data_IF_912360567290
#
_entry.id   IF_912360567290
#
_cell.length_a   1.000
_cell.length_b   1.000
_cell.length_c   1.000
_cell.angle_alpha   90.00
_cell.angle_beta   90.00
_cell.angle_gamma   90.00
#
_symmetry.space_group_name_H-M   'P 1'
#
loop_
_entity.id
_entity.type
_entity.pdbx_description
1 polymer ?
#
# COMPACT_ATOMS: atom_id res chain seq x y z
N UNK A 1 38.51 19.17 -30.74
CA UNK A 1 38.85 17.95 -31.06
C UNK A 1 37.65 17.10 -31.32
N UNK A 2 37.06 16.64 -32.22
CA UNK A 2 36.30 15.94 -32.52
C UNK A 2 35.80 15.00 -31.78
N UNK A 3 34.37 14.54 -31.28
CA UNK A 3 34.26 12.97 -30.67
C UNK A 3 33.68 12.31 -31.41
N UNK A 4 34.61 11.28 -31.43
CA UNK A 4 34.57 9.64 -32.10
C UNK A 4 33.07 9.11 -31.61
N UNK A 5 32.40 8.52 -32.83
CA UNK A 5 31.19 8.02 -32.90
C UNK A 5 31.38 6.51 -31.79
N UNK A 6 32.89 6.12 -31.83
CA UNK A 6 32.75 5.23 -31.13
C UNK A 6 33.17 5.18 -30.05
N UNK A 7 33.25 6.02 -29.02
CA UNK A 7 33.82 7.55 -27.88
C UNK A 7 32.15 6.93 -27.07
N UNK A 8 30.83 7.47 -28.07
CA UNK A 8 29.84 8.18 -27.90
C UNK A 8 29.20 6.91 -27.52
N UNK A 9 29.09 5.30 -28.22
CA UNK A 9 29.01 3.86 -28.21
C UNK A 9 29.47 3.76 -26.69
N UNK A 10 30.70 4.16 -26.83
CA UNK A 10 30.98 3.04 -25.72
C UNK A 10 30.67 3.95 -24.20
N UNK A 11 30.22 5.15 -24.18
CA UNK A 11 29.72 6.07 -23.16
C UNK A 11 28.13 5.49 -23.09
N UNK A 12 27.43 5.81 -23.83
CA UNK A 12 26.27 4.95 -23.72
C UNK A 12 25.96 3.85 -23.12
N UNK A 13 26.95 2.38 -23.82
CA UNK A 13 27.32 1.18 -23.36
C UNK A 13 27.60 1.05 -21.74
N UNK A 14 28.53 2.51 -21.28
CA UNK A 14 28.86 2.75 -19.63
C UNK A 14 27.35 2.93 -19.26
N UNK A 15 26.76 3.77 -19.58
CA UNK A 15 25.98 4.95 -18.59
C UNK A 15 24.33 4.67 -19.15
N UNK A 16 24.21 3.95 -19.90
CA UNK A 16 22.38 3.68 -20.67
C UNK A 16 21.91 5.22 -21.51
N UNK A 17 22.59 6.31 -21.21
CA UNK A 17 22.31 7.57 -21.62
C UNK A 17 22.19 7.87 -23.04
N UNK A 18 21.22 8.46 -23.86
CA UNK A 18 21.01 8.75 -25.07
C UNK A 18 22.33 8.63 -25.94
N UNK A 19 22.16 8.39 -27.30
CA UNK A 19 23.63 9.20 -28.32
C UNK A 19 23.67 10.54 -27.91
N UNK A 20 22.76 11.38 -27.63
CA UNK A 20 23.02 12.78 -28.10
C UNK A 20 22.66 13.32 -26.60
N UNK A 21 22.69 12.86 -25.25
CA UNK A 21 23.30 13.32 -24.44
C UNK A 21 24.65 12.93 -24.21
N UNK A 22 25.07 11.86 -24.76
CA UNK A 22 26.28 11.32 -24.95
C UNK A 22 27.44 12.02 -25.29
N UNK A 23 26.53 12.33 -26.46
CA UNK A 23 27.57 13.01 -27.69
C UNK A 23 27.88 14.58 -27.14
N UNK A 24 27.04 15.08 -26.28
CA UNK A 24 27.01 16.43 -25.54
C UNK A 24 28.15 16.47 -24.15
N UNK A 25 27.91 15.49 -23.65
CA UNK A 25 28.96 14.74 -22.63
C UNK A 25 30.21 15.57 -23.36
N UNK A 26 30.59 14.11 -23.75
CA UNK A 26 31.74 14.40 -24.56
C UNK A 26 32.42 15.39 -25.05
N UNK A 27 31.18 16.00 -25.82
CA UNK A 27 31.66 17.51 -26.56
C UNK A 27 32.29 18.69 -24.67
N UNK A 28 31.11 18.46 -24.01
CA UNK A 28 31.83 19.55 -23.10
C UNK A 28 32.98 19.12 -22.13
N UNK A 29 33.54 17.78 -22.19
CA UNK A 29 34.71 17.67 -21.46
C UNK A 29 35.93 17.09 -22.50
N UNK A 30 35.84 17.70 -23.93
CA UNK A 30 37.05 17.37 -24.55
C UNK A 30 37.07 16.29 -24.62
N UNK A 31 36.31 14.83 -25.18
CA UNK A 31 36.44 13.90 -25.12
C UNK A 31 37.13 13.22 -24.11
N UNK A 32 37.26 13.41 -22.76
CA UNK A 32 37.52 12.63 -21.21
C UNK A 32 36.23 12.27 -21.15
N UNK A 33 36.58 10.22 -21.38
CA UNK A 33 35.73 9.89 -21.00
C UNK A 33 35.40 9.80 -19.28
N UNK A 34 35.95 9.62 -18.44
CA UNK A 34 35.59 9.38 -17.21
C UNK A 34 35.01 11.00 -16.55
N UNK A 35 35.00 12.17 -17.38
CA UNK A 35 34.60 13.29 -17.19
C UNK A 35 33.37 13.57 -17.80
N UNK A 36 33.06 12.35 -19.00
CA UNK A 36 31.82 12.83 -19.46
C UNK A 36 31.17 11.67 -18.27
N UNK A 37 31.26 10.54 -18.19
CA UNK A 37 30.23 9.51 -17.03
C UNK A 37 29.86 10.89 -16.00
N UNK A 38 30.91 11.90 -15.47
CA UNK A 38 30.29 12.50 -14.50
C UNK A 38 29.19 13.22 -14.66
N UNK A 39 29.49 13.69 -16.23
CA UNK A 39 28.70 14.72 -16.28
C UNK A 39 26.82 14.29 -16.89
N UNK A 40 27.13 13.13 -16.57
CA UNK A 40 25.83 12.31 -17.10
C UNK A 40 25.43 12.21 -15.54
N UNK A 41 26.09 11.92 -15.03
CA UNK A 41 25.69 11.14 -13.85
C UNK A 41 24.95 13.05 -12.73
N UNK A 42 25.60 14.24 -12.76
CA UNK A 42 25.38 15.22 -12.35
C UNK A 42 24.12 15.69 -13.04
N UNK A 43 23.94 15.38 -14.35
CA UNK A 43 22.65 15.35 -15.01
C UNK A 43 21.69 14.83 -13.97
N UNK A 44 21.73 13.35 -14.04
CA UNK A 44 20.55 12.84 -13.30
C UNK A 44 20.51 13.14 -11.70
N UNK A 45 21.18 13.95 -10.91
CA UNK A 45 21.16 13.98 -10.29
C UNK A 45 20.19 15.32 -9.82
N UNK A 46 20.48 16.16 -11.42
CA UNK A 46 19.96 17.47 -11.77
C UNK A 46 18.36 17.22 -11.47
N UNK A 47 17.86 15.96 -12.60
CA UNK A 47 16.64 15.93 -12.82
C UNK A 47 15.97 15.52 -11.65
N UNK A 48 16.45 14.22 -10.75
CA UNK A 48 16.04 13.78 -9.53
C UNK A 48 15.62 15.19 -8.56
N UNK A 49 16.30 16.07 -8.41
CA UNK A 49 16.26 17.03 -7.57
C UNK A 49 15.32 17.87 -7.94
N UNK A 50 15.20 18.31 -9.62
CA UNK A 50 14.35 19.27 -9.98
C UNK A 50 12.79 18.66 -9.77
N UNK A 51 12.43 17.39 -9.71
CA UNK A 51 11.62 16.81 -9.90
C UNK A 51 10.97 16.12 -8.53
N UNK A 52 11.66 16.35 -7.29
CA UNK A 52 11.78 15.88 -6.16
C UNK A 52 9.72 16.35 -5.19
N UNK A 53 9.59 17.03 -5.74
CA UNK A 53 8.50 17.52 -4.98
C UNK A 53 7.14 16.80 -5.65
N UNK A 54 7.37 16.13 -6.64
CA UNK A 54 6.73 14.75 -7.79
C UNK A 54 6.26 13.81 -6.87
N UNK A 55 5.01 13.26 -6.96
CA UNK A 55 4.23 12.24 -6.63
C UNK A 55 4.85 11.24 -7.23
N UNK A 56 5.05 10.11 -6.78
CA UNK A 56 5.94 8.94 -7.64
C UNK A 56 4.39 7.41 -7.29
N UNK A 57 3.52 7.27 -7.98
CA UNK A 57 2.19 6.66 -7.79
C UNK A 57 2.31 5.69 -8.49
N UNK A 58 3.43 4.92 -9.62
CA UNK A 58 3.29 4.15 -10.42
C UNK A 58 5.06 3.51 -9.98
N UNK A 59 4.92 2.02 -10.61
CA UNK A 59 6.88 1.60 -10.29
C UNK A 59 6.34 -0.03 -10.05
N UNK A 60 7.15 -0.65 -9.45
CA UNK A 60 7.32 -2.08 -9.86
C UNK A 60 8.27 -2.56 -8.26
N UNK A 61 7.02 -3.32 -8.03
CA UNK A 61 7.23 -4.17 -7.15
C UNK A 61 7.48 -5.31 -6.80
N UNK A 62 8.88 -6.31 -6.86
CA UNK A 62 9.33 -7.39 -6.84
C UNK A 62 9.34 -8.26 -5.36
N UNK A 63 9.31 -9.36 -5.39
CA UNK A 63 10.20 -10.32 -3.95
C UNK A 63 10.58 -11.39 -4.86
N UNK A 64 11.59 -11.45 -3.59
CA UNK A 64 12.66 -12.76 -3.56
C UNK A 64 12.80 -13.51 -2.48
N UNK A 65 12.95 -14.56 -2.42
CA UNK A 65 13.19 -15.60 -1.52
C UNK A 65 14.53 -16.17 -1.72
N UNK A 66 15.84 -16.57 -0.77
CA UNK A 66 16.44 -17.11 -1.20
C UNK A 66 17.30 -17.58 0.41
N UNK A 67 17.64 -18.85 0.81
CA UNK A 67 18.65 -19.22 2.13
C UNK A 67 18.17 -18.71 3.32
N UNK A 68 16.73 -18.94 3.50
CA UNK A 68 16.70 -18.41 4.84
C UNK A 68 15.87 -16.50 5.17
N UNK A 69 16.04 -15.67 3.90
CA UNK A 69 15.31 -14.39 3.77
C UNK A 69 14.91 -14.18 2.53
N UNK A 70 13.71 -13.51 2.98
CA UNK A 70 13.32 -13.09 1.99
C UNK A 70 12.53 -11.30 2.33
N UNK A 71 12.33 -10.76 0.51
CA UNK A 71 12.28 -9.45 0.50
C UNK A 71 11.51 -8.89 -0.70
N UNK A 72 10.72 -8.00 -0.37
CA UNK A 72 10.09 -7.07 -1.16
C UNK A 72 10.86 -5.83 -1.74
N UNK A 73 10.54 -5.38 -2.44
CA UNK A 73 11.15 -3.83 -2.85
C UNK A 73 10.43 -3.31 -3.48
N UNK A 74 10.73 -2.26 -3.97
CA UNK A 74 9.51 -0.92 -4.63
C UNK A 74 10.01 -0.09 -5.38
N UNK A 75 9.99 -0.21 -6.61
CA UNK A 75 11.04 1.15 -6.91
C UNK A 75 10.15 1.52 -7.70
N UNK A 76 9.56 3.40 -7.23
CA UNK A 76 8.37 3.81 -7.70
C UNK A 76 9.03 5.32 -8.93
N UNK A 77 7.81 5.05 -10.12
CA UNK A 77 8.36 6.21 -10.41
C UNK A 77 6.49 7.04 -11.45
N UNK A 78 6.75 7.87 -12.09
CA UNK A 78 5.59 8.39 -12.18
C UNK A 78 4.55 7.71 -13.12
N UNK A 79 5.03 7.55 -14.18
CA UNK A 79 4.38 6.85 -14.99
C UNK A 79 4.14 4.85 -15.43
N UNK A 80 2.93 5.06 -15.81
CA UNK A 80 3.17 3.56 -16.06
C UNK A 80 3.71 2.91 -17.23
N UNK A 81 4.22 4.11 -18.33
CA UNK A 81 5.20 3.99 -18.95
C UNK A 81 7.06 3.45 -18.77
N UNK A 82 7.15 4.33 -17.70
CA UNK A 82 8.15 3.89 -17.47
C UNK A 82 8.47 2.80 -16.29
N UNK A 83 7.04 2.61 -15.65
CA UNK A 83 7.35 0.99 -14.62
C UNK A 83 7.17 0.18 -15.86
N UNK A 84 6.81 -0.23 -16.71
CA UNK A 84 6.32 -1.22 -17.43
C UNK A 84 7.68 -1.69 -18.41
N UNK A 85 8.74 -0.36 -18.44
CA UNK A 85 9.84 -0.51 -19.57
C UNK A 85 10.83 -1.69 -18.85
N UNK A 86 10.94 -2.26 -19.69
CA UNK A 86 12.34 -3.41 -19.58
C UNK A 86 13.38 -2.94 -18.85
N UNK A 87 13.75 -2.00 -18.78
CA UNK A 87 14.94 -1.79 -18.35
C UNK A 87 14.76 -1.32 -16.65
N UNK A 88 13.70 -0.35 -16.68
CA UNK A 88 12.99 -0.18 -15.43
C UNK A 88 13.15 -0.98 -14.25
N UNK A 89 12.43 -2.40 -15.01
CA UNK A 89 12.07 -3.78 -14.51
C UNK A 89 13.29 -4.28 -13.94
N UNK A 90 14.04 -4.43 -15.09
CA UNK A 90 15.47 -5.11 -14.53
C UNK A 90 16.48 -4.12 -13.99
N UNK A 91 16.17 -3.12 -13.47
CA UNK A 91 17.22 -2.36 -12.27
C UNK A 91 15.94 -2.85 -11.25
N UNK A 92 14.90 -2.83 -10.64
CA UNK A 92 14.34 -3.32 -10.02
C UNK A 92 14.98 -4.58 -9.30
N UNK A 93 14.88 -5.64 -10.73
CA UNK A 93 15.32 -6.77 -9.90
C UNK A 93 17.13 -7.06 -9.67
N UNK A 94 17.63 -6.34 -10.49
CA UNK A 94 19.03 -6.22 -9.88
C UNK A 94 19.19 -5.68 -8.62
N UNK A 95 18.81 -4.69 -7.72
CA UNK A 95 18.10 -3.44 -6.78
C UNK A 95 18.31 -5.35 -5.76
N UNK A 96 16.87 -5.90 -6.16
CA UNK A 96 16.41 -6.65 -5.03
C UNK A 96 17.44 -8.16 -5.02
N UNK A 97 18.16 -8.42 -6.32
CA UNK A 97 19.09 -9.41 -6.30
C UNK A 97 20.26 -9.11 -5.22
N UNK A 98 20.53 -7.56 -5.40
CA UNK A 98 21.69 -7.20 -4.44
C UNK A 98 21.70 -7.11 -3.15
N UNK A 99 19.87 -6.71 -2.73
CA UNK A 99 19.39 -6.44 -1.83
C UNK A 99 19.69 -8.05 -0.70
N UNK A 100 18.62 -9.28 -1.51
CA UNK A 100 18.61 -10.24 -1.15
C UNK A 100 20.49 -11.52 -0.66
N UNK A 101 20.72 -10.91 -1.55
CA UNK A 101 22.15 -11.31 -1.39
C UNK A 101 23.04 -11.13 -0.12
N UNK A 102 22.88 -9.83 -0.30
CA UNK A 102 23.64 -9.27 1.37
C UNK A 102 22.74 -8.97 2.44
N UNK A 103 21.35 -9.91 2.03
CA UNK A 103 20.45 -9.78 3.41
C UNK A 103 20.25 -7.88 4.10
N UNK A 104 20.35 -7.45 3.42
CA UNK A 104 20.01 -5.84 4.10
C UNK A 104 19.20 -5.78 4.51
N UNK A 105 19.08 -5.19 5.61
CA UNK A 105 18.43 -5.24 6.52
C UNK A 105 16.42 -3.86 6.63
N UNK A 106 17.55 -3.25 6.27
CA UNK A 106 16.90 -1.72 6.40
C UNK A 106 17.30 -0.92 4.41
N UNK A 107 15.85 -0.09 3.92
CA UNK A 107 16.17 0.36 3.26
C UNK A 107 17.27 1.05 2.90
N UNK A 108 17.64 2.15 3.64
CA UNK A 108 19.40 2.45 3.69
C UNK A 108 20.46 1.86 3.15
N UNK A 109 20.44 0.76 4.06
CA UNK A 109 21.13 -0.41 3.56
C UNK A 109 21.62 -0.24 2.21
N UNK A 110 20.39 -1.09 1.96
CA UNK A 110 20.08 -1.28 0.47
C UNK A 110 20.47 -0.25 -0.62
N UNK A 111 20.34 0.72 -0.17
CA UNK A 111 20.65 2.23 -1.13
C UNK A 111 21.86 1.87 -1.21
N UNK A 112 22.92 1.94 -0.15
CA UNK A 112 23.70 2.32 0.05
C UNK A 112 24.73 0.56 -1.02
N UNK A 113 24.34 -0.50 -1.29
CA UNK A 113 24.71 -1.24 -1.54
C UNK A 113 25.62 -0.64 -2.69
N UNK A 114 26.89 -1.60 -2.98
CA UNK A 114 27.29 -1.37 -4.32
C UNK A 114 26.54 -1.85 -5.47
N UNK A 115 26.34 -1.19 -6.64
CA UNK A 115 25.76 -1.57 -8.06
C UNK A 115 26.12 -1.03 -9.19
N UNK A 116 27.10 -1.47 -9.92
CA UNK A 116 27.84 -0.91 -11.57
C UNK A 116 28.96 -0.31 -10.95
N UNK A 117 29.36 0.92 -11.10
CA UNK A 117 30.07 1.54 -11.14
C UNK A 117 29.90 2.72 -10.07
N UNK A 118 28.69 2.66 -9.11
CA UNK A 118 28.55 3.20 -8.04
C UNK A 118 27.39 2.30 -7.14
N UNK A 119 26.31 3.43 -6.22
CA UNK A 119 25.63 2.37 -5.35
C UNK A 119 24.40 2.27 -6.35
N UNK A 120 23.00 1.65 -5.11
CA UNK A 120 21.88 1.17 -6.01
C UNK A 120 21.42 3.01 -5.97
N UNK A 121 21.79 3.54 -5.22
CA UNK A 121 20.82 5.07 -4.92
C UNK A 121 21.76 5.79 -6.36
N UNK A 122 22.86 5.43 -6.90
CA UNK A 122 23.41 6.24 -7.57
C UNK A 122 23.01 5.67 -8.96
N UNK A 123 22.35 4.21 -9.17
CA UNK A 123 21.97 3.92 -10.09
C UNK A 123 20.36 4.31 -10.32
N UNK A 124 19.48 4.63 -9.77
CA UNK A 124 18.26 4.74 -9.38
C UNK A 124 18.46 6.35 -10.02
N UNK A 125 18.98 7.57 -9.15
CA UNK A 125 19.78 8.42 -10.13
C UNK A 125 19.82 8.63 -11.41
N UNK A 126 20.70 7.96 -11.80
CA UNK A 126 21.07 7.35 -13.41
C UNK A 126 20.26 7.23 -14.26
N UNK A 127 19.14 6.47 -13.53
CA UNK A 127 17.40 6.03 -14.81
C UNK A 127 16.73 7.26 -14.44
N UNK A 128 16.84 8.06 -13.46
CA UNK A 128 16.07 9.33 -13.27
C UNK A 128 16.59 10.36 -14.22
N UNK A 129 17.70 10.63 -14.63
CA UNK A 129 18.53 11.07 -15.70
C UNK A 129 17.94 10.85 -16.92
N UNK A 130 17.79 9.54 -17.48
CA UNK A 130 17.57 9.00 -18.89
C UNK A 130 16.27 9.36 -19.15
N UNK A 131 15.09 9.08 -17.88
CA UNK A 131 14.15 8.91 -18.23
C UNK A 131 13.04 10.11 -18.10
N UNK A 132 13.95 11.20 -17.20
CA UNK A 132 13.38 12.86 -17.39
C UNK A 132 12.45 12.88 -16.19
N UNK A 133 12.20 11.16 -15.75
CA UNK A 133 10.96 11.19 -14.32
C UNK A 133 11.41 11.08 -13.06
N UNK A 134 11.27 11.63 -12.15
CA UNK A 134 11.09 11.32 -10.59
C UNK A 134 11.62 9.53 -10.17
N UNK A 135 13.08 8.96 -9.70
CA UNK A 135 12.32 8.04 -9.35
C UNK A 135 12.67 7.61 -7.80
N UNK A 136 12.18 6.78 -6.79
CA UNK A 136 12.46 6.64 -5.49
C UNK A 136 12.63 5.53 -5.54
N UNK A 137 13.40 4.84 -4.90
CA UNK A 137 13.53 3.40 -4.08
C UNK A 137 12.71 3.53 -2.58
N UNK A 138 11.38 3.55 -2.88
CA UNK A 138 10.81 3.81 -1.47
C UNK A 138 9.77 2.70 -1.29
N UNK A 139 10.37 1.82 -0.26
CA UNK A 139 9.46 0.41 -0.26
C UNK A 139 10.51 -0.59 0.16
N UNK A 140 11.05 -1.51 0.84
CA UNK A 140 11.18 -2.41 1.79
C UNK A 140 10.99 -3.41 2.83
N UNK A 141 10.46 -4.65 2.54
CA UNK A 141 10.49 -5.60 3.79
C UNK A 141 10.76 -6.94 3.75
N UNK A 142 10.74 -7.26 4.62
CA UNK A 142 11.99 -8.43 5.15
C UNK A 142 11.47 -9.42 5.74
N UNK A 143 11.55 -10.95 5.93
CA UNK A 143 11.19 -11.62 7.02
C UNK A 143 12.77 -13.06 6.85
N UNK A 144 13.01 -13.11 7.74
CA UNK A 144 14.22 -13.91 7.94
C UNK A 144 13.49 -15.15 8.84
N UNK A 145 14.47 -16.02 8.16
CA UNK A 145 14.15 -17.56 8.78
C UNK A 145 13.68 -18.56 7.59
N UNK A 146 13.38 -19.97 7.89
CA UNK A 146 12.80 -20.96 7.28
C UNK A 146 11.87 -20.92 6.90
N UNK A 147 10.95 -21.64 5.39
CA UNK A 147 9.76 -21.85 5.08
C UNK A 147 9.00 -20.55 4.90
N UNK A 148 9.83 -19.90 4.15
CA UNK A 148 9.12 -17.87 3.62
C UNK A 148 8.94 -18.88 1.95
N UNK A 149 7.55 -18.36 1.87
CA UNK A 149 7.07 -18.47 0.46
C UNK A 149 6.42 -16.76 -0.35
N UNK A 150 7.18 -17.10 -1.31
CA UNK A 150 6.27 -15.52 -2.29
C UNK A 150 6.05 -15.35 -3.41
N UNK A 151 5.33 -14.21 -3.22
CA UNK A 151 4.23 -14.28 -4.27
C UNK A 151 3.90 -12.96 -5.32
N UNK A 152 4.11 -12.81 -6.26
CA UNK A 152 4.03 -11.55 -7.32
C UNK A 152 2.28 -11.54 -8.01
N UNK A 153 1.46 -10.73 -7.53
CA UNK A 153 -0.12 -10.83 -7.74
C UNK A 153 0.07 -10.99 -9.12
N UNK A 154 -0.08 -12.05 -9.75
CA UNK A 154 -0.40 -11.87 -11.08
C UNK A 154 0.27 -11.78 -12.33
N UNK A 155 1.21 -11.52 -11.69
CA UNK A 155 2.58 -11.24 -12.54
C UNK A 155 3.26 -9.83 -12.59
N UNK A 156 1.84 -8.72 -12.48
CA UNK A 156 1.97 -7.58 -12.54
C UNK A 156 2.93 -6.64 -11.97
N UNK A 157 3.69 -6.95 -11.14
CA UNK A 157 4.58 -5.83 -10.09
C UNK A 157 4.39 -4.88 -9.46
N UNK A 158 3.12 -5.07 -9.10
CA UNK A 158 2.48 -4.34 -8.08
C UNK A 158 2.06 -4.34 -7.08
N UNK A 159 1.84 -5.57 -6.46
CA UNK A 159 1.73 -6.30 -5.25
C UNK A 159 2.10 -7.69 -5.29
N UNK A 160 3.13 -7.58 -4.16
CA UNK A 160 3.77 -8.80 -3.69
C UNK A 160 3.61 -9.09 -2.18
N UNK A 161 3.83 -10.46 -1.77
CA UNK A 161 3.48 -11.30 -0.39
C UNK A 161 4.67 -12.18 -0.52
N UNK A 162 4.80 -11.91 0.91
CA UNK A 162 5.41 -13.02 1.59
C UNK A 162 4.66 -13.72 2.77
N UNK A 163 4.71 -15.30 2.85
CA UNK A 163 4.25 -15.63 4.07
C UNK A 163 5.22 -16.50 4.66
N UNK A 164 5.31 -16.85 6.25
CA UNK A 164 6.49 -17.78 6.58
C UNK A 164 6.45 -18.51 7.53
N UNK A 165 5.78 -19.69 7.41
CA UNK A 165 5.38 -21.04 7.85
C UNK A 165 6.22 -21.47 8.97
N UNK A 166 5.62 -21.86 9.97
CA UNK A 166 6.56 -22.56 10.82
C UNK A 166 7.32 -24.13 10.89
N UNK A 167 6.50 -24.76 9.23
CA UNK A 167 6.96 -25.87 9.13
C UNK A 167 7.20 -25.50 7.40
N UNK A 168 8.13 -26.59 7.08
CA UNK A 168 7.83 -26.70 5.43
C UNK A 168 6.19 -26.84 5.31
N UNK A 169 5.84 -26.39 4.18
CA UNK A 169 4.25 -26.64 3.81
C UNK A 169 3.98 -25.74 2.54
N UNK A 170 4.63 -26.30 1.38
CA UNK A 170 4.71 -25.28 0.14
C UNK A 170 3.39 -25.03 -0.45
N UNK A 171 2.47 -25.94 -0.69
CA UNK A 171 0.72 -25.61 -0.72
C UNK A 171 0.40 -25.29 -0.04
N UNK A 172 0.23 -25.00 1.03
CA UNK A 172 0.00 -24.12 2.23
C UNK A 172 0.78 -22.58 2.51
N UNK A 173 1.80 -22.53 2.00
CA UNK A 173 2.63 -21.51 2.09
C UNK A 173 2.07 -20.71 0.81
N UNK A 174 1.77 -21.31 -0.43
CA UNK A 174 1.57 -20.83 -1.84
C UNK A 174 -0.02 -20.21 -1.41
N UNK A 175 -0.93 -20.86 -0.84
CA UNK A 175 -2.00 -20.89 -0.24
C UNK A 175 -2.06 -19.64 0.21
N UNK A 176 -1.71 -18.94 1.09
CA UNK A 176 -2.08 -18.61 1.88
C UNK A 176 -1.01 -16.73 1.52
N UNK A 177 0.04 -17.00 0.57
CA UNK A 177 0.24 -15.77 0.15
C UNK A 177 -0.61 -15.29 -0.75
N UNK A 178 -1.94 -15.71 -1.54
CA UNK A 178 -2.93 -15.12 -2.10
C UNK A 178 -3.71 -14.98 -1.32
N UNK A 179 -4.09 -15.37 0.13
CA UNK A 179 -4.94 -14.67 0.70
C UNK A 179 -4.96 -13.65 1.27
N UNK A 180 -3.18 -13.53 1.98
CA UNK A 180 -3.16 -11.72 2.40
C UNK A 180 -2.82 -11.20 0.89
N UNK A 181 -2.63 -11.51 -0.09
CA UNK A 181 -2.41 -10.84 -1.24
C UNK A 181 -4.12 -10.13 -1.53
N UNK A 182 -4.93 -11.24 -1.12
CA UNK A 182 -6.56 -10.74 -1.70
C UNK A 182 -7.19 -10.41 -0.43
N UNK A 183 -6.76 -10.55 0.84
CA UNK A 183 -7.67 -9.66 1.78
C UNK A 183 -7.00 -8.77 2.78
N UNK A 184 -5.85 -8.31 2.44
CA UNK A 184 -5.00 -7.31 3.32
C UNK A 184 -5.18 -7.57 5.11
N UNK A 185 -4.90 -8.55 5.40
CA UNK A 185 -5.23 -8.79 6.95
C UNK A 185 -4.09 -8.12 7.78
N UNK A 186 -4.07 -7.48 8.85
CA UNK A 186 -3.43 -6.75 9.68
C UNK A 186 -2.35 -7.18 10.14
N UNK A 187 -2.44 -8.81 10.87
CA UNK A 187 -1.73 -9.20 11.51
C UNK A 187 -2.29 -10.93 11.44
N UNK A 188 -1.31 -11.67 11.96
CA UNK A 188 -1.17 -13.31 11.80
C UNK A 188 -3.08 -13.29 12.33
N UNK A 189 -2.86 -13.09 14.18
CA UNK A 189 -4.06 -13.28 14.89
C UNK A 189 -4.48 -12.39 15.72
N UNK A 190 -4.94 -12.31 16.63
CA UNK A 190 -5.91 -10.97 17.25
C UNK A 190 -4.32 -10.94 18.25
N UNK A 191 -3.75 -11.88 18.63
CA UNK A 191 -2.74 -11.09 19.67
C UNK A 191 -2.09 -10.28 18.97
N UNK A 192 -1.53 -10.85 17.75
CA UNK A 192 -0.31 -9.91 17.09
C UNK A 192 -0.63 -8.73 16.60
N UNK A 193 -1.84 -8.19 16.65
CA UNK A 193 -2.41 -6.49 15.98
C UNK A 193 -1.64 -5.89 16.84
N UNK A 194 -0.86 -5.02 16.18
CA UNK A 194 -0.65 -3.70 17.46
C UNK A 194 -1.50 -3.21 18.12
N UNK A 195 -0.62 -2.50 19.54
CA UNK A 195 -1.77 -2.18 20.77
C UNK A 195 -2.64 -0.71 19.53
N UNK A 196 -1.63 0.23 18.92
CA UNK A 196 -2.22 1.12 18.53
C UNK A 196 -3.26 1.01 17.28
N UNK A 197 -3.02 -0.03 16.73
CA UNK A 197 -4.32 -0.43 15.87
C UNK A 197 -5.48 -0.88 16.83
N UNK A 198 -5.46 -1.68 17.63
CA UNK A 198 -6.90 -1.91 18.40
C UNK A 198 -6.92 -0.43 18.89
N UNK A 199 -6.28 0.36 19.71
CA UNK A 199 -6.60 1.81 20.07
C UNK A 199 -7.75 2.43 19.48
N UNK A 200 -6.92 2.05 17.98
CA UNK A 200 -8.00 3.09 16.87
C UNK A 200 -8.57 2.68 16.02
N UNK A 201 -8.95 1.69 15.76
CA UNK A 201 -10.04 0.81 16.08
C UNK A 201 -11.00 1.27 16.70
N UNK A 202 -11.03 0.54 18.06
CA UNK A 202 -11.84 0.81 19.14
C UNK A 202 -12.73 2.19 19.27
N UNK A 203 -12.06 2.94 18.72
CA UNK A 203 -11.94 4.40 19.19
C UNK A 203 -13.04 4.33 18.08
N UNK A 204 -13.13 4.24 16.67
CA UNK A 204 -13.97 4.34 15.85
C UNK A 204 -14.77 3.19 16.06
N UNK A 205 -15.00 2.24 16.60
CA UNK A 205 -16.22 1.22 17.02
C UNK A 205 -17.06 2.08 18.03
N UNK A 206 -16.75 2.75 19.01
CA UNK A 206 -17.29 3.74 19.74
C UNK A 206 -17.69 4.61 19.28
N UNK A 207 -17.02 5.59 18.03
CA UNK A 207 -17.81 6.56 17.61
C UNK A 207 -18.86 6.33 16.70
N UNK A 208 -18.48 5.04 15.94
CA UNK A 208 -19.62 4.73 15.53
C UNK A 208 -20.90 3.86 15.88
N UNK A 209 -20.52 3.16 16.80
CA UNK A 209 -21.76 3.11 17.83
C UNK A 209 -22.55 4.09 18.48
N UNK A 210 -22.07 5.50 18.64
CA UNK A 210 -23.07 6.21 19.03
C UNK A 210 -23.24 7.14 18.02
N UNK A 211 -22.89 7.18 17.13
CA UNK A 211 -23.34 7.65 15.79
C UNK A 211 -24.74 6.77 15.22
N UNK A 212 -25.06 5.68 15.33
CA UNK A 212 -25.80 4.84 14.67
C UNK A 212 -27.08 5.00 15.65
N UNK A 213 -26.88 5.51 16.96
CA UNK A 213 -27.51 5.54 18.50
C UNK A 213 -28.48 6.17 18.34
N UNK A 214 -27.62 7.80 18.18
CA UNK A 214 -28.06 8.80 17.70
C UNK A 214 -29.32 9.07 16.57
N UNK A 215 -28.68 8.20 15.41
CA UNK A 215 -29.40 8.33 14.06
C UNK A 215 -30.60 7.30 14.23
N UNK A 216 -30.45 5.98 15.40
CA UNK A 216 -31.61 5.97 15.51
C UNK A 216 -33.04 6.33 15.94
N UNK A 217 -32.67 7.21 16.64
CA UNK A 217 -33.14 7.89 17.43
C UNK A 217 -33.96 9.36 17.08
N UNK A 218 -33.30 9.32 16.08
CA UNK A 218 -33.46 10.74 15.14
C UNK A 218 -34.44 9.99 13.96
N UNK A 219 -34.34 8.82 13.66
CA UNK A 219 -35.11 8.23 12.44
C UNK A 219 -36.55 7.84 13.33
N UNK A 220 -36.59 7.15 14.44
CA UNK A 220 -37.75 7.30 15.61
C UNK A 220 -38.60 8.67 16.19
N UNK A 221 -37.80 9.69 15.94
CA UNK A 221 -38.42 11.06 16.31
C UNK A 221 -39.36 11.27 15.10
N UNK A 222 -38.74 11.31 14.01
CA UNK A 222 -39.74 11.71 12.73
C UNK A 222 -40.33 10.77 12.16
N UNK A 223 -40.19 9.78 12.31
CA UNK A 223 -41.02 8.97 11.93
C UNK A 223 -42.76 8.89 13.41
N UNK A 224 -42.52 8.87 14.48
CA UNK A 224 -43.47 9.23 15.26
C UNK A 224 -44.30 10.49 15.07
N UNK A 225 -43.28 11.96 14.82
CA UNK A 225 -43.89 12.94 14.32
C UNK A 225 -44.59 12.71 12.97
N UNK A 226 -44.61 11.74 12.18
CA UNK A 226 -45.12 11.94 10.82
C UNK A 226 -44.59 12.38 10.00
N UNK A 227 -43.19 12.34 9.85
CA UNK A 227 -42.51 13.04 8.55
C UNK A 227 -42.17 11.79 7.88
N UNK A 228 -42.24 12.07 6.35
CA UNK A 228 -41.57 11.31 5.84
C UNK A 228 -40.16 11.45 5.58
N UNK A 229 -39.49 10.13 5.62
CA UNK A 229 -37.59 10.08 6.69
C UNK A 229 -36.83 10.33 4.96
N UNK A 230 -37.55 9.73 3.87
CA UNK A 230 -36.61 10.34 2.64
C UNK A 230 -36.31 11.74 2.35
N UNK A 231 -37.90 12.76 2.60
CA UNK A 231 -37.56 14.21 2.76
C UNK A 231 -37.03 14.70 3.70
N UNK A 232 -36.84 14.24 4.91
CA UNK A 232 -36.19 14.59 6.21
C UNK A 232 -34.48 14.53 6.32
N UNK A 233 -34.38 13.44 5.25
CA UNK A 233 -32.90 12.86 5.27
C UNK A 233 -31.26 13.72 5.29
N UNK A 234 -31.52 14.98 4.66
CA UNK A 234 -30.95 15.91 4.23
C UNK A 234 -31.43 17.02 3.70
N UNK A 235 -30.28 18.02 3.86
CA UNK A 235 -31.15 19.20 3.60
C UNK A 235 -31.26 19.66 2.10
N UNK A 236 -30.88 18.71 1.02
CA UNK A 236 -30.77 18.59 -0.49
C UNK A 236 -32.13 17.96 -0.21
N UNK A 237 -32.71 17.32 0.29
CA UNK A 237 -33.97 16.45 0.32
C UNK A 237 -34.82 17.59 0.51
N UNK A 238 -34.85 18.57 2.01
CA UNK A 238 -35.50 19.03 2.61
C UNK A 238 -36.39 20.02 1.39
N UNK A 239 -35.13 20.62 0.71
CA UNK A 239 -34.91 21.62 -0.51
C UNK A 239 -35.48 21.26 -1.63
N UNK A 240 -35.80 20.15 -1.93
CA UNK A 240 -36.74 19.21 -3.03
C UNK A 240 -37.90 19.34 -2.85
N UNK A 241 -38.43 18.98 -1.39
CA UNK A 241 -39.69 18.92 -0.81
C UNK A 241 -40.17 19.80 -1.01
N UNK A 242 -39.57 21.00 -0.57
CA UNK A 242 -40.19 21.93 -0.97
C UNK A 242 -41.10 22.68 -1.97
N UNK A 243 -39.41 22.14 -2.89
CA UNK A 243 -39.91 23.03 -4.09
C UNK A 243 -41.10 21.78 -5.22
N UNK A 244 -41.13 20.87 -4.55
CA UNK A 244 -42.33 20.12 -4.99
C UNK A 244 -43.20 20.51 -4.69
N UNK A 245 -43.76 20.92 -3.67
CA UNK A 245 -45.02 21.32 -2.77
C UNK A 245 -45.23 19.81 -1.91
N UNK A 246 -44.39 19.21 -1.54
CA UNK A 246 -44.09 17.98 -0.55
C UNK A 246 -44.69 18.72 0.68
N UNK A 247 -44.07 19.57 1.11
CA UNK A 247 -43.42 19.95 2.54
C UNK A 247 -43.41 21.68 2.24
N UNK A 248 -43.76 22.32 3.27
CA UNK A 248 -43.84 23.87 3.31
C UNK A 248 -42.45 23.82 4.04
N UNK A 249 -42.08 25.48 3.97
CA UNK A 249 -40.96 26.06 4.63
C UNK A 249 -41.40 25.82 6.37
N UNK A 250 -42.05 26.09 6.62
CA UNK A 250 -42.49 25.56 8.09
C UNK A 250 -41.81 24.33 8.38
N UNK A 251 -42.60 23.27 7.64
CA UNK A 251 -41.95 21.72 8.25
C UNK A 251 -40.84 21.51 8.14
N UNK A 252 -39.88 21.88 7.24
CA UNK A 252 -38.81 22.02 7.08
C UNK A 252 -38.05 22.51 8.16
N UNK A 253 -38.75 23.76 8.52
CA UNK A 253 -37.96 23.94 9.87
C UNK A 253 -38.48 23.33 10.81
N UNK A 254 -39.22 22.73 11.37
CA UNK A 254 -39.67 22.03 12.39
C UNK A 254 -38.79 20.38 12.19
N UNK A 255 -38.72 20.03 10.94
CA UNK A 255 -37.93 18.74 10.67
C UNK A 255 -36.66 18.51 11.18
N UNK A 256 -35.69 20.72 10.49
CA UNK A 256 -34.52 20.51 11.33
C UNK A 256 -34.15 20.76 12.50
N UNK A 257 -35.81 21.50 13.57
CA UNK A 257 -35.29 21.87 15.19
C UNK A 257 -35.70 19.86 15.66
N UNK A 258 -36.40 19.17 14.89
CA UNK A 258 -36.24 18.55 16.00
C UNK A 258 -35.57 17.34 15.55
N UNK A 259 -34.70 17.20 14.33
CA UNK A 259 -33.68 16.41 14.31
C UNK A 259 -32.24 16.90 15.38
N UNK A 260 -32.58 18.07 15.37
CA UNK A 260 -31.06 18.67 16.03
C UNK A 260 -31.14 18.20 17.68
N UNK A 261 -32.78 18.52 17.88
CA UNK A 261 -33.04 18.33 19.57
C UNK A 261 -33.09 16.78 20.01
N UNK A 262 -33.43 16.10 18.62
CA UNK A 262 -33.66 14.75 19.59
C UNK A 262 -32.04 13.59 19.32
N UNK A 263 -31.24 14.89 18.31
CA UNK A 263 -29.83 14.48 18.31
C UNK A 263 -28.83 14.63 19.88
N UNK A 264 -29.39 15.72 20.13
CA UNK A 264 -28.55 15.94 21.45
C UNK A 264 -29.09 15.86 22.23
N UNK A 265 -30.23 15.18 22.46
CA UNK A 265 -30.56 14.59 23.53
C UNK A 265 -30.17 13.43 23.59
N UNK A 266 -30.21 12.59 22.66
CA UNK A 266 -29.99 11.20 22.70
C UNK A 266 -28.13 11.10 23.11
N UNK A 267 -27.34 11.87 22.38
CA UNK A 267 -25.74 11.94 22.70
C UNK A 267 -25.89 12.01 24.29
N UNK A 268 -26.75 13.06 24.69
CA UNK A 268 -26.52 13.21 26.09
C UNK A 268 -26.63 12.36 26.79
N UNK A 269 -27.20 11.02 26.58
CA UNK A 269 -28.40 10.49 27.33
C UNK A 269 -27.74 8.59 27.10
N UNK A 270 -26.83 8.98 26.50
CA UNK A 270 -26.34 7.26 25.60
C UNK A 270 -25.96 6.34 27.18
N UNK A 271 -26.47 4.76 27.54
CA UNK A 271 -26.23 4.55 28.29
C UNK A 271 -24.73 3.87 27.73
N UNK A 272 -23.62 4.46 28.49
CA UNK A 272 -22.12 3.41 28.39
C UNK A 272 -22.17 2.25 28.84
N UNK A 273 -22.20 1.40 29.60
CA UNK A 273 -21.69 -0.16 29.20
C UNK A 273 -22.45 -0.82 27.46
N UNK A 274 -24.17 -0.11 27.72
CA UNK A 274 -24.35 -0.50 25.91
C UNK A 274 -23.42 -0.24 24.58
N UNK A 275 -22.95 1.36 25.03
CA UNK A 275 -22.13 1.46 23.79
C UNK A 275 -21.03 0.62 23.99
N UNK A 276 -19.84 0.53 25.31
CA UNK A 276 -19.03 -0.21 24.81
C UNK A 276 -19.57 -1.86 24.70
N UNK A 277 -21.00 -2.61 24.99
CA UNK A 277 -21.05 -3.67 24.63
C UNK A 277 -20.99 -3.95 23.41
N UNK A 278 -21.74 -2.62 22.33
CA UNK A 278 -21.90 -3.01 20.92
C UNK A 278 -20.31 -2.48 20.13
N UNK A 279 -19.65 -2.41 20.80
CA UNK A 279 -18.45 -1.52 20.44
C UNK A 279 -17.45 -3.02 20.51
N UNK A 280 -17.55 -3.40 21.69
CA UNK A 280 -16.37 -5.05 21.66
C UNK A 280 -17.18 -5.63 20.69
N UNK A 281 -18.44 -5.47 20.25
CA UNK A 281 -19.03 -6.65 19.10
C UNK A 281 -18.38 -6.61 18.11
N UNK A 282 -18.08 -5.16 17.80
CA UNK A 282 -17.68 -3.96 16.38
C UNK A 282 -16.06 -4.75 16.32
N UNK A 283 -15.29 -4.97 17.57
CA UNK A 283 -13.98 -5.06 17.59
C UNK A 283 -14.15 -6.98 17.23
N UNK A 284 -14.88 -7.77 17.48
CA UNK A 284 -14.65 -9.45 17.60
C UNK A 284 -15.29 -9.41 15.91
N UNK A 285 -15.77 -8.49 15.40
CA UNK A 285 -15.77 -8.68 13.82
C UNK A 285 -14.72 -8.25 13.17
N UNK A 286 -13.77 -7.04 13.64
CA UNK A 286 -12.96 -6.59 13.10
C UNK A 286 -11.72 -7.68 13.39
N UNK A 287 -11.25 -8.33 14.39
CA UNK A 287 -10.41 -9.58 14.19
C UNK A 287 -10.67 -10.60 13.68
N UNK A 288 -11.85 -11.12 13.21
CA UNK A 288 -12.39 -11.80 12.52
C UNK A 288 -12.03 -11.89 11.03
N UNK A 289 -12.36 -10.43 10.72
CA UNK A 289 -12.38 -10.20 9.49
C UNK A 289 -10.75 -9.69 8.86
N UNK A 290 -10.18 -9.64 9.54
CA UNK A 290 -8.22 -8.18 9.63
C UNK A 290 -7.45 -9.55 9.98
N UNK A 291 -7.55 -10.21 10.56
CA UNK A 291 -6.36 -10.99 11.08
C UNK A 291 -6.69 -12.53 10.15
N UNK A 292 -5.50 -12.68 9.44
CA UNK A 292 -5.75 -14.09 8.89
C UNK A 292 -5.54 -15.07 8.71
N UNK A 293 -5.44 -15.41 10.30
CA UNK A 293 -5.63 -17.07 10.67
C UNK A 293 -7.30 -17.04 10.99
N UNK A 294 -8.06 -15.59 11.09
CA UNK A 294 -9.46 -16.11 11.41
C UNK A 294 -10.05 -15.73 10.21
N UNK A 295 -9.90 -15.25 8.97
CA UNK A 295 -10.48 -14.76 8.20
C UNK A 295 -11.15 -16.04 7.16
N UNK A 296 -11.66 -15.69 6.57
CA UNK A 296 -12.75 -16.81 5.74
C UNK A 296 -11.68 -16.89 4.88
N UNK A 297 -11.07 -18.45 4.74
CA UNK A 297 -10.32 -19.34 3.61
C UNK A 297 -10.64 -18.83 1.93
N UNK A 298 -9.96 -17.86 0.94
CA UNK A 298 -10.27 -17.63 -0.12
C UNK A 298 -11.26 -18.60 -1.14
N UNK A 299 -10.49 -20.12 -0.92
CA UNK A 299 -11.15 -20.43 -1.63
C UNK A 299 -11.53 -21.89 -1.14
N UNK A 300 -12.14 -21.60 0.05
CA UNK A 300 -12.85 -22.17 0.89
C UNK A 300 -13.60 -21.34 1.66
N UNK A 301 -14.51 -21.11 1.57
CA UNK A 301 -15.60 -19.96 2.73
C UNK A 301 -16.01 -20.52 3.62
N UNK A 302 -16.16 -21.70 3.74
CA UNK A 302 -16.69 -22.74 4.68
C UNK A 302 -15.68 -22.98 6.18
N UNK A 303 -15.12 -22.67 5.74
CA UNK A 303 -13.42 -22.81 6.56
C UNK A 303 -12.58 -21.35 6.42
N UNK A 304 -12.37 -21.20 7.98
CA UNK A 304 -11.25 -20.06 8.19
C UNK A 304 -9.97 -20.46 7.72
N UNK A 305 -9.34 -19.72 7.38
CA UNK A 305 -7.65 -20.04 7.14
C UNK A 305 -7.42 -21.21 8.47
N UNK A 306 -7.32 -20.75 9.35
CA UNK A 306 -6.56 -21.51 10.57
C UNK A 306 -7.08 -23.42 10.41
N UNK A 307 -8.34 -23.27 9.98
CA UNK A 307 -8.89 -24.80 9.63
C UNK A 307 -8.83 -25.23 8.95
N UNK A 308 -8.01 -24.57 7.52
CA UNK A 308 -7.61 -24.99 6.60
C UNK A 308 -6.22 -25.65 6.88
N UNK A 309 -4.80 -24.74 7.92
CA UNK A 309 -4.02 -25.38 8.29
C UNK A 309 -3.74 -26.15 8.61
N UNK A 310 -4.88 -26.71 9.84
CA UNK A 310 -4.76 -27.77 10.79
C UNK A 310 -5.74 -28.78 10.21
N UNK A 311 -5.91 -28.62 9.14
CA UNK A 311 -6.19 -30.01 8.17
C UNK A 311 -5.31 -30.42 7.59
N UNK A 312 -4.66 -30.04 7.13
CA UNK A 312 -3.13 -30.03 6.68
C UNK A 312 -2.17 -30.74 7.84
N UNK A 313 -2.39 -30.04 8.69
CA UNK A 313 -1.38 -30.40 9.65
C UNK A 313 -1.78 -29.94 11.61
N UNK A 314 -1.90 -30.77 12.35
CA UNK A 314 -2.32 -29.85 13.54
C UNK A 314 -1.96 -28.84 13.65
N UNK A 315 -0.34 -28.79 13.85
CA UNK A 315 0.72 -27.82 14.29
C UNK A 315 1.05 -26.46 12.95
N UNK A 316 0.84 -26.88 11.92
CA UNK A 316 1.16 -26.09 10.74
C UNK A 316 0.50 -24.75 11.49
N UNK A 317 1.25 -23.55 10.95
CA UNK A 317 0.94 -22.15 11.52
C UNK A 317 1.05 -21.26 10.62
N UNK A 318 1.14 -19.68 10.75
CA UNK A 318 1.87 -18.78 9.93
C UNK A 318 2.90 -18.22 11.35
N UNK A 319 4.09 -17.97 11.06
CA UNK A 319 4.74 -17.07 11.65
C UNK A 319 4.87 -15.45 11.53
N UNK A 320 4.66 -15.27 10.18
CA UNK A 320 4.80 -13.54 9.90
C UNK A 320 4.05 -13.60 8.45
N UNK A 321 4.01 -12.46 8.07
CA UNK A 321 3.63 -11.91 6.28
C UNK A 321 4.31 -10.61 6.37
N UNK A 322 4.46 -10.49 4.97
CA UNK A 322 4.60 -9.28 4.68
C UNK A 322 3.79 -8.90 3.02
N UNK A 323 3.48 -7.53 3.14
CA UNK A 323 2.16 -7.22 1.82
C UNK A 323 3.06 -5.86 1.21
N UNK A 324 3.40 -5.94 0.14
CA UNK A 324 3.54 -4.41 -0.55
C UNK A 324 2.46 -4.39 -1.41
N UNK A 325 1.81 -2.88 -1.93
CA UNK A 325 1.18 -2.66 -2.70
C UNK A 325 1.10 -1.10 -3.30
N UNK A 326 1.38 -0.93 -5.02
CA UNK A 326 1.29 0.40 -5.06
C UNK A 326 0.26 0.99 -5.09
N UNK A 327 -1.12 0.02 -5.28
CA UNK A 327 -2.36 0.41 -5.24
C UNK A 327 -2.75 1.33 -3.85
N UNK A 328 -3.96 2.11 -3.98
CA UNK A 328 -4.62 2.60 -2.55
C UNK A 328 -5.80 1.34 -2.36
N UNK A 329 -6.00 0.96 -1.12
CA UNK A 329 -7.14 0.53 -0.94
C UNK A 329 -8.12 0.98 0.00
#
# INVERSE_FOLDING_TARGET
MAVSLEDIKKLRSMTGAGLGDCKNALNETNGDMEAAIEVIRKKGQAVAAKRSDRETSEGCVLVKVVDGFGAIIALKCXTDFVANNADFVALTQQILDAAVANKXATLDEVKALPLGDGTVQDAVVARSGITGEKMELDGYLTLTGENIYPYNHMNKNILCTMVQMNKPAEEQGHALTMQVAAMNPVAVDQASVPQEVKDREXKVAIEKTKEEQVNKAVEAALKKAGYNLYIAESEEHLEEGIRKGNITEADADAIRKLKEETAXQKAANLPEQMVQNIANGRMQKFYKDFTLLAQEFIQDSKQTVSDYLKAADKELTVVAFRRFTLRAE
#
